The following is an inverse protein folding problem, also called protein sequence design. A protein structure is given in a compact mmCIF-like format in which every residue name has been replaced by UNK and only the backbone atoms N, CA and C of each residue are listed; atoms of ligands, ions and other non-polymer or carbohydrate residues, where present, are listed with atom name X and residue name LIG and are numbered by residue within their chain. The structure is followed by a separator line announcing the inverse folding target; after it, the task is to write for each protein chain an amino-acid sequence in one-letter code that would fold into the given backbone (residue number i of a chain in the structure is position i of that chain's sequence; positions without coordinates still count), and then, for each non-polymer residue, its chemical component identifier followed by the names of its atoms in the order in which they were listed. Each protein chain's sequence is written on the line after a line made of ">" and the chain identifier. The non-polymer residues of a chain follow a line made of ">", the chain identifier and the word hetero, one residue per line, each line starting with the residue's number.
data_IF_760488739722
#
_entry.id   IF_760488739722
#
_cell.length_a   1.000
_cell.length_b   1.000
_cell.length_c   1.000
_cell.angle_alpha   90.00
_cell.angle_beta   90.00
_cell.angle_gamma   90.00
#
_symmetry.space_group_name_H-M   'P 1'
#
loop_
_entity.id
_entity.type
_entity.pdbx_description
1 polymer ?
#
# COMPACT_ATOMS: atom_id res chain seq x y z
N UNK A 1 47.85 -0.44 -17.63
CA UNK A 1 47.10 -0.84 -16.61
C UNK A 1 45.97 -1.94 -15.97
N UNK A 2 46.09 -2.64 -16.93
CA UNK A 2 44.90 -4.12 -16.70
C UNK A 2 45.56 -5.09 -16.38
N UNK A 3 47.01 -5.33 -16.64
CA UNK A 3 47.87 -6.85 -17.02
C UNK A 3 47.61 -7.90 -15.86
N UNK A 4 47.37 -6.92 -14.90
CA UNK A 4 47.35 -7.85 -13.41
C UNK A 4 46.08 -7.38 -12.71
N UNK A 5 45.13 -7.06 -13.09
CA UNK A 5 43.55 -6.72 -12.82
C UNK A 5 42.96 -7.79 -12.76
N UNK A 6 42.15 -8.47 -12.42
CA UNK A 6 41.20 -9.32 -12.34
C UNK A 6 40.12 -8.81 -11.89
N UNK A 7 39.09 -8.82 -12.35
CA UNK A 7 37.71 -8.47 -12.60
C UNK A 7 36.69 -9.67 -12.35
N UNK A 8 36.51 -10.15 -11.25
CA UNK A 8 35.19 -11.53 -10.87
C UNK A 8 33.89 -11.01 -11.56
N UNK A 9 33.03 -12.20 -11.41
CA UNK A 9 31.76 -12.26 -11.94
C UNK A 9 31.41 -11.24 -13.27
N UNK A 10 32.39 -11.68 -14.42
CA UNK A 10 31.75 -11.12 -15.69
C UNK A 10 32.23 -9.22 -15.65
N UNK A 11 33.08 -8.79 -14.53
CA UNK A 11 33.66 -6.89 -14.37
C UNK A 11 34.36 -7.23 -15.68
N UNK A 12 34.56 -5.96 -16.14
CA UNK A 12 35.39 -5.55 -17.48
C UNK A 12 36.80 -4.62 -16.55
N UNK A 13 37.58 -4.89 -17.01
CA UNK A 13 38.86 -3.77 -16.52
C UNK A 13 39.15 -2.86 -17.56
N UNK A 14 38.89 -1.77 -16.90
CA UNK A 14 39.40 -0.35 -17.96
C UNK A 14 40.61 0.46 -16.99
N UNK A 15 40.53 1.22 -17.81
CA UNK A 15 42.35 2.22 -17.49
C UNK A 15 41.43 3.37 -17.07
N UNK A 16 41.87 3.66 -16.17
CA UNK A 16 41.59 4.99 -15.23
C UNK A 16 42.70 5.68 -14.75
N UNK A 17 43.42 6.21 -15.65
CA UNK A 17 44.69 7.02 -15.58
C UNK A 17 46.17 5.94 -15.71
N UNK A 18 46.89 6.09 -14.78
CA UNK A 18 47.76 4.90 -14.38
C UNK A 18 47.64 3.47 -14.00
N UNK A 19 46.25 3.28 -13.15
CA UNK A 19 45.84 2.15 -12.51
C UNK A 19 44.44 1.42 -13.38
N UNK A 20 44.55 0.49 -13.16
CA UNK A 20 43.05 -0.38 -13.85
C UNK A 20 41.81 -0.69 -12.95
N UNK A 21 40.85 -0.74 -13.11
CA UNK A 21 39.76 -0.53 -12.45
C UNK A 21 38.48 -1.60 -13.24
N UNK A 22 37.84 -2.44 -12.33
CA UNK A 22 36.89 -2.68 -12.49
C UNK A 22 35.40 -2.17 -12.51
N UNK A 23 34.90 -2.22 -14.03
CA UNK A 23 33.31 -2.12 -14.25
C UNK A 23 32.71 -3.00 -14.05
N UNK A 24 31.77 -3.04 -12.82
CA UNK A 24 31.32 -4.37 -12.84
C UNK A 24 29.66 -4.19 -13.36
N UNK A 25 28.76 -5.47 -13.65
CA UNK A 25 28.30 -6.07 -14.51
C UNK A 25 26.86 -5.51 -13.21
N UNK A 26 25.78 -5.34 -13.85
CA UNK A 26 24.45 -5.29 -13.13
C UNK A 26 24.52 -6.50 -11.96
N UNK A 27 23.92 -5.98 -10.55
CA UNK A 27 23.73 -6.80 -9.65
C UNK A 27 25.23 -7.34 -8.86
N UNK A 28 26.38 -6.74 -9.21
CA UNK A 28 27.64 -6.91 -8.54
C UNK A 28 28.11 -5.54 -8.21
N UNK A 29 28.99 -6.03 -7.12
CA UNK A 29 29.57 -4.88 -6.32
C UNK A 29 31.28 -4.76 -5.68
N UNK A 30 31.60 -4.35 -4.97
CA UNK A 30 33.00 -4.41 -4.91
C UNK A 30 34.05 -4.09 -5.76
N UNK A 31 35.26 -3.71 -4.98
CA UNK A 31 36.65 -3.52 -5.81
C UNK A 31 37.03 -4.21 -7.41
N UNK A 32 36.74 -5.39 -7.09
CA UNK A 32 37.18 -6.55 -7.84
C UNK A 32 35.85 -7.43 -8.33
N UNK A 33 34.25 -6.74 -7.93
CA UNK A 33 33.55 -7.07 -8.65
C UNK A 33 32.90 -8.39 -8.02
N UNK A 34 33.37 -9.05 -6.53
CA UNK A 34 33.64 -9.65 -5.92
C UNK A 34 32.28 -10.37 -5.05
N UNK A 35 31.46 -9.52 -5.37
CA UNK A 35 30.41 -9.08 -4.35
C UNK A 35 29.14 -9.02 -4.68
N UNK A 36 28.21 -10.20 -4.85
CA UNK A 36 26.61 -9.92 -5.06
C UNK A 36 26.39 -9.27 -4.64
N UNK A 37 25.27 -7.63 -5.12
CA UNK A 37 24.80 -7.05 -4.76
C UNK A 37 23.53 -6.96 -3.79
N UNK A 38 23.76 -7.47 -2.40
CA UNK A 38 22.24 -7.53 -1.90
C UNK A 38 20.81 -6.28 -2.54
N UNK A 39 20.05 -6.45 -2.90
CA UNK A 39 19.23 -5.04 -3.58
C UNK A 39 18.21 -5.09 -2.30
N UNK A 40 18.45 -5.59 -1.04
CA UNK A 40 17.86 -5.19 0.56
C UNK A 40 18.62 -4.29 1.28
N UNK A 41 20.31 -4.04 1.21
CA UNK A 41 21.00 -3.93 1.64
C UNK A 41 21.34 -2.39 2.04
N UNK A 42 20.36 -1.45 1.10
CA UNK A 42 19.93 -0.20 1.59
C UNK A 42 18.75 0.28 1.42
N UNK A 43 17.91 -0.60 1.62
CA UNK A 43 16.45 -0.33 2.14
C UNK A 43 16.21 -0.56 3.20
N UNK A 44 15.54 0.57 3.42
CA UNK A 44 14.54 0.91 5.03
C UNK A 44 13.14 0.16 4.94
N UNK A 45 12.58 -0.44 5.19
CA UNK A 45 11.22 -0.90 5.36
C UNK A 45 10.92 -0.23 6.77
N UNK A 46 9.82 0.66 6.59
CA UNK A 46 9.53 0.94 8.36
C UNK A 46 8.22 0.25 8.87
N UNK A 47 8.10 0.29 10.01
CA UNK A 47 6.91 -0.23 11.24
C UNK A 47 6.85 -1.84 10.74
N UNK A 48 8.42 -2.50 10.77
CA UNK A 48 8.51 -3.64 10.58
C UNK A 48 8.70 -4.31 9.51
N UNK A 49 7.81 -3.60 8.41
CA UNK A 49 7.85 -4.16 6.69
C UNK A 49 9.10 -4.91 7.01
N UNK A 50 9.31 -6.11 5.57
CA UNK A 50 10.74 -7.22 5.27
C UNK A 50 10.49 -6.64 3.88
N UNK A 51 11.76 -5.92 3.84
CA UNK A 51 12.29 -6.14 2.55
C UNK A 51 12.53 -7.18 1.62
N UNK A 52 12.36 -7.22 0.35
CA UNK A 52 11.75 -8.46 -0.42
C UNK A 52 12.94 -7.88 -2.15
N UNK A 53 13.95 -9.38 -2.40
CA UNK A 53 14.11 -8.92 -3.78
C UNK A 53 13.26 -9.26 -4.76
N UNK A 54 13.13 -8.14 -6.15
CA UNK A 54 12.30 -8.33 -6.97
C UNK A 54 13.80 -7.67 -8.30
N UNK A 55 14.26 -9.05 -8.39
CA UNK A 55 15.11 -9.04 -9.86
C UNK A 55 16.20 -8.16 -8.93
N UNK A 56 17.08 -6.74 -9.72
CA UNK A 56 17.84 -5.93 -9.06
C UNK A 56 17.17 -5.14 -7.70
N UNK A 57 16.33 -4.83 -7.59
CA UNK A 57 15.74 -4.05 -6.65
C UNK A 57 15.31 -4.73 -5.79
N UNK A 58 15.13 -3.51 -4.16
CA UNK A 58 14.46 -4.03 -3.33
C UNK A 58 13.39 -3.77 -2.74
N UNK A 59 12.55 -4.29 -2.39
CA UNK A 59 10.71 -3.28 -2.08
C UNK A 59 10.13 -4.48 -1.09
N UNK A 60 10.19 -3.32 -0.24
CA UNK A 60 8.60 -3.13 1.46
C UNK A 60 7.94 -4.05 0.73
N UNK A 61 7.61 -5.25 2.04
CA UNK A 61 6.54 -6.10 2.03
C UNK A 61 5.66 -5.27 3.24
N UNK A 62 4.81 -4.49 3.37
CA UNK A 62 4.22 -3.99 4.29
C UNK A 62 3.52 -5.04 5.52
N UNK A 63 3.50 -4.67 6.56
CA UNK A 63 2.71 -5.60 7.65
C UNK A 63 1.47 -5.07 6.93
N UNK A 64 0.77 -5.82 7.76
CA UNK A 64 -0.98 -5.52 8.14
C UNK A 64 -1.57 -3.88 8.64
N UNK A 65 -2.35 -2.85 7.76
CA UNK A 65 -2.44 -1.85 8.48
C UNK A 65 -0.86 -0.85 7.93
N UNK A 66 -0.25 -0.95 7.52
CA UNK A 66 0.57 0.12 6.73
C UNK A 66 1.05 0.12 5.53
N UNK A 67 1.34 1.14 4.27
CA UNK A 67 1.01 1.25 3.24
C UNK A 67 2.03 2.39 2.85
N UNK A 68 2.94 2.32 1.45
CA UNK A 68 3.68 3.33 1.23
C UNK A 68 4.93 2.81 0.78
N UNK A 69 5.99 2.97 -0.35
CA UNK A 69 6.92 2.34 -1.04
C UNK A 69 7.64 1.86 0.25
N UNK A 70 7.95 2.19 1.13
CA UNK A 70 8.93 1.89 2.53
C UNK A 70 8.12 1.71 3.94
N UNK A 71 6.60 1.26 3.39
CA UNK A 71 5.74 1.28 4.74
C UNK A 71 5.86 2.04 5.34
N UNK A 72 5.64 2.97 5.05
CA UNK A 72 6.08 4.28 6.32
C UNK A 72 4.81 4.79 6.67
N UNK A 73 3.33 4.86 5.65
CA UNK A 73 1.84 5.47 6.20
C UNK A 73 1.16 4.17 6.55
N UNK A 74 0.28 4.77 7.87
CA UNK A 74 -0.67 3.79 8.80
C UNK A 74 -1.72 3.85 7.96
N UNK A 75 -2.13 2.84 7.40
CA UNK A 75 -3.32 2.80 6.65
C UNK A 75 -4.89 2.92 7.23
N UNK A 76 -5.04 4.24 6.93
CA UNK A 76 -6.71 4.71 7.37
C UNK A 76 -7.38 3.62 6.56
N UNK A 77 -8.19 3.18 6.35
CA UNK A 77 -9.67 2.62 5.90
C UNK A 77 -10.21 3.52 5.21
N UNK A 78 -10.54 4.67 6.37
CA UNK A 78 -11.22 5.95 6.00
C UNK A 78 -11.46 6.81 5.26
N UNK A 79 -10.01 6.63 5.02
CA UNK A 79 -9.32 7.84 4.04
C UNK A 79 -9.86 8.63 3.21
N UNK A 80 -10.60 7.05 2.00
CA UNK A 80 -11.16 7.32 0.36
C UNK A 80 -12.57 7.06 0.69
N UNK A 81 -13.35 6.71 1.92
CA UNK A 81 -14.30 6.36 2.26
C UNK A 81 -15.82 7.95 2.31
N UNK A 82 -16.30 8.27 1.68
CA UNK A 82 -16.98 9.26 1.64
C UNK A 82 -18.83 8.66 2.29
N UNK A 83 -19.05 8.87 3.44
CA UNK A 83 -20.37 9.09 4.34
C UNK A 83 -20.96 10.08 4.13
N UNK A 84 -22.28 9.74 3.01
CA UNK A 84 -23.43 11.09 3.22
C UNK A 84 -24.44 10.96 4.41
N UNK A 85 -24.94 12.12 4.59
CA UNK A 85 -25.90 12.39 5.30
C UNK A 85 -25.31 12.99 7.43
N UNK A 86 -23.95 13.18 6.94
CA UNK A 86 -23.72 12.97 8.33
C UNK A 86 -23.23 11.33 8.99
N UNK A 87 -23.21 10.81 7.84
CA UNK A 87 -22.95 9.12 8.53
C UNK A 87 -21.18 9.19 8.23
N UNK A 88 -20.57 8.69 9.40
CA UNK A 88 -19.58 8.17 9.86
C UNK A 88 -19.06 7.04 9.76
N UNK A 89 -17.56 7.36 9.33
CA UNK A 89 -16.46 5.94 8.96
C UNK A 89 -16.22 5.72 9.89
N UNK A 90 -16.21 4.09 9.94
CA UNK A 90 -15.44 3.42 10.99
C UNK A 90 -14.73 2.33 10.26
N UNK A 91 -13.59 1.89 10.83
CA UNK A 91 -12.65 1.00 10.38
C UNK A 91 -13.40 -0.02 10.95
N UNK A 92 -13.35 -1.30 9.57
CA UNK A 92 -13.42 -2.59 10.11
C UNK A 92 -12.44 -3.49 9.07
N UNK A 93 -11.78 -3.68 9.93
CA UNK A 93 -10.79 -4.69 9.26
C UNK A 93 -9.63 -3.37 8.65
N UNK A 94 -9.57 -4.13 7.42
CA UNK A 94 -9.02 -3.27 6.44
C UNK A 94 -10.01 -2.40 5.39
N UNK A 95 -11.31 -2.49 5.59
CA UNK A 95 -12.31 -1.63 5.05
C UNK A 95 -12.41 -1.04 5.94
N UNK A 96 -12.74 0.39 4.89
CA UNK A 96 -13.78 1.92 5.67
C UNK A 96 -15.24 1.04 5.74
N UNK A 97 -16.20 1.12 6.90
CA UNK A 97 -17.69 1.48 7.09
C UNK A 97 -18.33 1.88 7.14
N UNK A 98 -19.44 2.62 6.53
CA UNK A 98 -20.37 3.78 7.12
C UNK A 98 -21.04 3.60 8.00
N UNK A 99 -21.05 3.87 9.11
CA UNK A 99 -22.32 4.35 10.00
C UNK A 99 -23.42 5.15 10.05
N UNK A 100 -24.21 4.57 9.69
CA UNK A 100 -25.69 5.63 9.43
C UNK A 100 -26.41 6.23 10.19
N UNK A 101 -26.62 7.29 10.45
CA UNK A 101 -27.69 8.19 11.17
C UNK A 101 -29.09 7.44 11.30
N UNK A 102 -29.80 7.83 12.26
CA UNK A 102 -31.24 7.44 12.49
C UNK A 102 -31.82 7.94 11.24
N UNK A 103 -32.61 6.78 10.20
CA UNK A 103 -33.39 7.57 9.39
C UNK A 103 -32.38 7.50 7.81
N UNK A 104 -31.64 6.81 7.70
CA UNK A 104 -30.51 6.47 6.83
C UNK A 104 -29.93 5.23 6.70
N UNK A 105 -29.91 4.87 5.41
CA UNK A 105 -29.16 3.43 4.30
C UNK A 105 -28.88 3.85 3.84
N UNK A 106 -27.49 2.34 3.14
CA UNK A 106 -26.80 2.36 2.20
C UNK A 106 -25.77 2.36 2.21
N UNK A 107 -24.82 1.84 1.02
CA UNK A 107 -23.37 1.33 1.72
C UNK A 107 -22.60 2.45 2.18
N UNK A 108 -23.02 3.75 1.37
CA UNK A 108 -22.57 5.16 1.83
C UNK A 108 -23.75 6.19 2.60
N UNK A 109 -24.42 5.63 3.38
CA UNK A 109 -25.62 6.56 3.66
C UNK A 109 -26.27 7.53 2.59
N UNK A 110 -26.67 6.96 1.16
CA UNK A 110 -27.24 7.92 0.70
C UNK A 110 -28.69 8.43 0.36
N UNK A 111 -29.21 6.96 1.25
CA UNK A 111 -30.37 6.61 1.05
C UNK A 111 -31.41 7.05 2.22
N UNK A 112 -32.44 8.11 2.02
CA UNK A 112 -33.40 8.60 3.16
C UNK A 112 -34.26 7.08 3.35
N UNK A 113 -34.00 6.38 4.62
CA UNK A 113 -35.11 5.43 4.76
C UNK A 113 -36.38 6.25 5.16
N UNK A 114 -37.30 6.19 4.26
CA UNK A 114 -38.60 6.99 4.78
C UNK A 114 -38.73 5.65 6.11
N UNK A 115 -39.57 6.63 6.98
CA UNK A 115 -40.47 6.24 8.12
C UNK A 115 -41.62 5.77 7.26
N UNK A 116 -42.07 4.91 6.76
CA UNK A 116 -43.77 4.78 5.84
C UNK A 116 -44.59 5.59 7.22
N UNK A 117 -44.96 6.80 7.03
CA UNK A 117 -46.43 7.34 7.66
C UNK A 117 -47.02 6.10 6.80
N UNK A 118 -47.44 5.55 7.86
CA UNK A 118 -48.76 4.59 7.46
C UNK A 118 -49.66 5.73 7.41
N UNK A 119 -50.03 5.60 6.20
CA UNK A 119 -50.94 7.16 5.88
C UNK A 119 -52.51 6.60 6.59
N UNK A 120 -52.62 7.57 7.14
CA UNK A 120 -54.59 7.37 8.04
C UNK A 120 -55.27 6.95 7.05
N UNK A 121 -55.59 5.65 7.10
CA UNK A 121 -56.76 5.02 6.55
C UNK A 121 -57.60 5.14 7.85
N UNK A 122 -58.13 5.83 7.95
CA UNK A 122 -59.45 6.45 8.41
C UNK A 122 -60.24 5.24 7.67
N UNK A 123 -60.72 4.02 8.60
CA UNK A 123 -61.87 2.96 7.63
C UNK A 123 -63.04 3.68 9.02
N UNK A 124 -63.68 4.69 8.03
CA UNK A 124 -65.07 4.73 8.77
C UNK A 124 -65.59 3.80 7.66
N UNK A 125 -66.58 2.65 8.90
CA UNK A 125 -67.47 1.98 8.21
C UNK A 125 -68.52 2.68 8.75
N UNK A 126 -69.34 3.14 7.67
CA UNK A 126 -70.53 3.65 8.10
C UNK A 126 -71.52 1.98 7.81
N UNK A 127 -72.49 1.70 9.17
CA UNK A 127 -73.40 1.19 8.42
C UNK A 127 -74.18 -0.29 9.17
N UNK A 128 -75.11 -0.42 9.50
CA UNK A 128 -76.36 -1.59 9.87
C UNK A 128 -76.01 -2.44 10.72
N UNK A 129 -76.30 -2.80 11.55
CA UNK A 129 -77.90 -3.15 12.04
C UNK A 129 -77.87 -3.32 13.90
#
# INVERSE_FOLDING_TARGET
>A
PCSKVICYNGGKCVASGTVGVCQCPQGYVGTWCETKQDPCSKVICYNGGKCLTSGTVGVCQCPQGYVGTWCETKHDPCTKVNCHNGGKCVASGTVGVCQCPQGYVGTWCETRQGHNCAIGLKAEINGVH
#
